data_IF_705539045061
#
_entry.id   IF_705539045061
#
_cell.length_a   1.000
_cell.length_b   1.000
_cell.length_c   1.000
_cell.angle_alpha   90.00
_cell.angle_beta   90.00
_cell.angle_gamma   90.00
#
_symmetry.space_group_name_H-M   'P 1'
#
loop_
_entity.id
_entity.type
_entity.pdbx_description
1 polymer ?
#
# COMPACT_ATOMS: atom_id res chain seq x y z
N UNK A 1 -21.83 -21.39 -9.12
CA UNK A 1 -20.55 -20.63 -9.02
C UNK A 1 -20.81 -18.88 -9.17
N UNK A 2 -20.31 -18.82 -8.36
CA UNK A 2 -21.13 -17.11 -7.89
C UNK A 2 -19.80 -16.23 -8.54
N UNK A 3 -20.70 -15.00 -9.27
CA UNK A 3 -19.73 -14.22 -10.18
C UNK A 3 -19.56 -12.94 -9.43
N UNK A 4 -17.82 -13.02 -8.98
CA UNK A 4 -17.37 -11.68 -8.18
C UNK A 4 -16.71 -11.37 -9.36
N UNK A 5 -17.16 -9.62 -9.67
CA UNK A 5 -16.21 -8.64 -10.29
C UNK A 5 -15.57 -7.58 -8.99
N UNK A 6 -14.36 -7.95 -9.79
CA UNK A 6 -13.35 -6.61 -9.21
C UNK A 6 -12.97 -5.85 -9.93
N UNK A 7 -12.88 -4.51 -9.41
CA UNK A 7 -13.05 -3.15 -10.02
C UNK A 7 -11.37 -2.40 -9.60
N UNK A 8 -10.51 -1.59 -9.88
CA UNK A 8 -9.82 -0.96 -9.55
C UNK A 8 -8.92 -0.28 -10.27
N UNK A 9 -8.46 1.12 -10.59
CA UNK A 9 -8.08 2.03 -11.13
C UNK A 9 -6.30 2.71 -10.86
N UNK A 10 -6.03 2.34 -9.88
CA UNK A 10 -4.31 3.12 -9.64
C UNK A 10 -3.55 1.86 -9.57
N UNK A 11 -2.23 2.35 -9.61
CA UNK A 11 -1.49 1.32 -9.61
C UNK A 11 -0.79 0.51 -7.91
N UNK A 12 -1.24 1.72 -6.98
CA UNK A 12 -1.55 1.07 -5.32
C UNK A 12 -3.00 -0.02 -5.12
N UNK A 13 -3.91 0.19 -5.48
CA UNK A 13 -5.08 -0.51 -5.62
C UNK A 13 -4.75 -2.06 -6.71
N UNK A 14 -4.07 -1.64 -7.87
CA UNK A 14 -3.27 -3.02 -8.47
C UNK A 14 -2.52 -4.03 -7.89
N UNK A 15 -1.34 -3.25 -7.09
CA UNK A 15 -0.81 -3.92 -5.95
C UNK A 15 -1.50 -4.92 -4.81
N UNK A 16 -2.55 -4.46 -4.31
CA UNK A 16 -3.25 -5.16 -3.87
C UNK A 16 -4.63 -5.55 -4.48
N UNK A 17 -5.19 -5.62 -5.05
CA UNK A 17 -6.14 -6.07 -5.78
C UNK A 17 -5.40 -7.42 -6.76
N UNK A 18 -4.08 -7.40 -7.32
CA UNK A 18 -3.68 -8.30 -8.19
C UNK A 18 -3.73 -10.12 -7.47
N UNK A 19 -3.29 -9.52 -6.48
CA UNK A 19 -2.72 -11.13 -5.46
C UNK A 19 -4.29 -11.88 -5.19
N UNK A 20 -5.66 -10.71 -5.14
CA UNK A 20 -6.68 -11.26 -4.82
C UNK A 20 -7.84 -12.35 -5.82
N UNK A 21 -7.51 -10.91 -7.22
CA UNK A 21 -7.37 -11.68 -8.82
C UNK A 21 -7.26 -13.42 -9.23
N UNK A 22 -5.73 -13.38 -8.46
CA UNK A 22 -5.41 -14.48 -8.81
C UNK A 22 -5.47 -15.42 -7.98
N UNK A 23 -5.56 -15.21 -6.45
CA UNK A 23 -6.33 -16.30 -5.48
C UNK A 23 -7.75 -16.82 -5.92
N UNK A 24 -8.54 -15.75 -6.65
CA UNK A 24 -9.94 -16.14 -6.63
C UNK A 24 -10.30 -16.98 -8.38
N UNK A 25 -9.47 -17.10 -8.97
CA UNK A 25 -8.76 -17.58 -10.02
C UNK A 25 -8.90 -19.45 -9.95
N UNK A 26 -8.45 -19.28 -8.83
CA UNK A 26 -8.06 -20.80 -8.19
C UNK A 26 -9.00 -20.98 -7.48
N UNK A 27 -10.09 -20.97 -7.67
CA UNK A 27 -11.42 -21.20 -6.52
C UNK A 27 -12.15 -21.77 -7.63
N UNK A 28 -13.16 -23.05 -7.66
CA UNK A 28 -14.12 -23.69 -8.50
C UNK A 28 -15.11 -23.19 -8.56
N UNK A 29 -15.99 -22.99 -7.11
CA UNK A 29 -17.16 -21.88 -6.90
C UNK A 29 -16.69 -20.69 -7.53
N UNK A 30 -16.45 -19.87 -7.86
CA UNK A 30 -15.98 -18.24 -8.07
C UNK A 30 -15.59 -18.51 -9.70
N UNK A 31 -16.60 -17.28 -10.30
CA UNK A 31 -16.47 -16.63 -11.62
C UNK A 31 -16.02 -15.53 -11.33
N UNK A 32 -14.42 -15.00 -11.21
CA UNK A 32 -13.38 -14.10 -11.31
C UNK A 32 -13.87 -13.12 -12.64
N UNK A 33 -14.18 -11.69 -12.85
CA UNK A 33 -14.24 -10.95 -13.63
C UNK A 33 -13.38 -9.93 -13.51
N UNK A 34 -12.44 -9.36 -13.88
CA UNK A 34 -11.88 -8.36 -13.67
C UNK A 34 -12.12 -6.97 -14.48
N UNK A 35 -12.61 -5.72 -13.80
CA UNK A 35 -12.42 -4.23 -14.78
C UNK A 35 -11.46 -3.11 -13.72
N UNK A 36 -10.77 -3.02 -14.88
CA UNK A 36 -10.15 -1.73 -14.60
C UNK A 36 -10.72 -0.09 -15.32
N UNK A 37 -10.10 0.95 -14.74
CA UNK A 37 -10.94 2.10 -14.69
C UNK A 37 -9.83 2.42 -15.50
N UNK A 38 -8.72 2.44 -15.44
CA UNK A 38 -7.48 3.11 -16.16
C UNK A 38 -7.37 4.32 -15.38
N UNK A 39 -6.92 4.70 -14.86
CA UNK A 39 -7.32 5.85 -13.98
C UNK A 39 -5.40 6.46 -13.79
N UNK A 40 -4.52 5.93 -14.44
CA UNK A 40 -3.34 5.85 -14.40
C UNK A 40 -2.68 4.66 -15.42
N UNK A 41 -3.03 5.10 -16.55
CA UNK A 41 -2.58 3.61 -17.68
C UNK A 41 -1.36 2.90 -17.63
N UNK A 42 -0.23 3.89 -17.85
CA UNK A 42 0.63 2.89 -18.11
C UNK A 42 1.53 2.25 -16.61
N UNK A 43 1.29 3.11 -15.38
CA UNK A 43 1.68 2.73 -14.19
C UNK A 43 0.92 1.32 -13.82
N UNK A 44 -0.33 1.12 -14.34
CA UNK A 44 -1.49 0.47 -14.19
C UNK A 44 -0.83 -1.25 -14.51
N UNK A 45 -0.53 -1.05 -16.32
CA UNK A 45 -0.05 -1.92 -16.79
C UNK A 45 1.31 -2.65 -16.28
N UNK A 46 1.99 -1.66 -15.96
CA UNK A 46 2.68 -2.65 -15.46
C UNK A 46 2.44 -3.32 -14.67
N UNK A 47 1.77 -3.36 -13.52
CA UNK A 47 1.61 -4.03 -12.14
C UNK A 47 0.53 -4.89 -12.73
N UNK A 48 -0.13 -5.00 -13.91
CA UNK A 48 -1.05 -6.29 -14.29
C UNK A 48 -0.13 -6.89 -14.96
N UNK A 49 0.85 -6.34 -15.68
CA UNK A 49 1.75 -7.68 -16.01
C UNK A 49 2.59 -8.02 -14.83
N UNK A 50 3.10 -7.60 -13.93
CA UNK A 50 4.05 -8.27 -13.07
C UNK A 50 3.46 -8.99 -12.17
N UNK A 51 1.88 -9.05 -11.95
CA UNK A 51 1.21 -10.62 -11.91
C UNK A 51 0.45 -11.48 -12.32
N UNK A 52 0.47 -11.03 -13.69
CA UNK A 52 0.23 -12.05 -15.33
C UNK A 52 -1.38 -11.90 -14.56
N UNK A 53 -2.02 -10.71 -14.51
CA UNK A 53 -3.30 -10.26 -14.52
C UNK A 53 -3.76 -9.64 -15.60
N UNK A 54 -4.60 -10.51 -16.69
CA UNK A 54 -5.28 -9.79 -17.95
C UNK A 54 -6.74 -9.10 -17.51
N UNK A 55 -7.37 -7.82 -17.66
CA UNK A 55 -8.58 -7.24 -17.10
C UNK A 55 -9.27 -7.82 -18.24
N UNK A 56 -10.73 -8.36 -17.92
CA UNK A 56 -11.94 -8.58 -18.91
C UNK A 56 -12.20 -7.13 -19.60
N UNK A 57 -12.65 -6.28 -18.79
CA UNK A 57 -12.87 -4.64 -18.83
C UNK A 57 -12.02 -3.89 -18.72
N UNK A 58 -11.57 -3.00 -19.38
CA UNK A 58 -11.20 -1.72 -19.54
C UNK A 58 -11.68 -0.32 -19.69
N UNK A 59 -12.03 0.64 -18.91
CA UNK A 59 -12.96 2.13 -19.09
C UNK A 59 -11.79 2.83 -19.56
N UNK A 60 -10.70 3.01 -19.85
CA UNK A 60 -9.62 3.88 -20.46
C UNK A 60 -10.13 5.55 -19.91
N UNK A 61 -10.44 5.97 -18.97
CA UNK A 61 -10.95 7.19 -18.44
C UNK A 61 -10.11 7.79 -18.31
N UNK A 62 -8.88 7.30 -18.74
CA UNK A 62 -7.78 8.93 -17.97
C UNK A 62 -7.54 9.54 -19.08
N UNK A 63 -7.67 10.77 -18.98
CA UNK A 63 -7.92 12.09 -20.02
C UNK A 63 -6.60 13.21 -19.70
N UNK A 64 -6.14 13.75 -20.49
CA UNK A 64 -5.38 14.90 -19.46
C UNK A 64 -6.04 16.01 -19.35
N UNK A 65 -5.36 16.89 -17.76
CA UNK A 65 -5.99 17.56 -16.92
C UNK A 65 -7.92 17.15 -16.58
N UNK A 66 -8.06 16.09 -16.38
CA UNK A 66 -9.02 15.33 -15.45
C UNK A 66 -9.37 16.56 -14.11
N UNK A 67 -11.08 16.98 -14.32
CA UNK A 67 -11.19 17.29 -12.69
C UNK A 67 -11.91 15.85 -11.93
N UNK A 68 -12.24 16.09 -10.69
CA UNK A 68 -12.83 14.84 -9.91
C UNK A 68 -14.40 14.53 -10.40
N UNK A 69 -15.19 15.72 -11.54
CA UNK A 69 -16.22 15.71 -11.87
C UNK A 69 -16.10 14.68 -13.14
N UNK A 70 -15.39 15.23 -13.86
CA UNK A 70 -14.87 14.18 -14.67
C UNK A 70 -14.69 12.81 -14.46
N UNK A 71 -13.44 12.64 -13.85
CA UNK A 71 -13.76 11.27 -13.30
C UNK A 71 -14.74 10.76 -12.75
N UNK A 72 -15.35 11.50 -12.01
CA UNK A 72 -16.55 10.60 -11.41
C UNK A 72 -17.71 10.19 -12.71
N UNK A 73 -17.79 11.21 -13.46
CA UNK A 73 -18.98 11.06 -14.42
C UNK A 73 -18.44 9.51 -15.21
N UNK A 74 -17.22 10.14 -15.93
CA UNK A 74 -16.85 8.81 -16.65
C UNK A 74 -16.57 7.20 -15.75
N UNK A 75 -16.09 7.02 -14.75
CA UNK A 75 -16.40 5.94 -13.90
C UNK A 75 -18.17 5.65 -14.11
N UNK A 76 -18.94 6.49 -13.07
CA UNK A 76 -20.40 5.69 -13.24
C UNK A 76 -20.89 5.73 -14.70
N UNK A 77 -20.54 6.09 -15.56
CA UNK A 77 -21.14 5.89 -16.95
C UNK A 77 -20.93 3.98 -17.20
N UNK A 78 -19.40 4.17 -17.48
CA UNK A 78 -19.12 2.96 -17.76
C UNK A 78 -19.30 1.95 -16.83
N UNK A 79 -19.11 2.23 -15.30
CA UNK A 79 -19.32 1.18 -14.80
C UNK A 79 -20.95 0.76 -14.84
N UNK A 80 -21.30 1.88 -15.11
CA UNK A 80 -23.23 1.46 -15.45
C UNK A 80 -23.39 0.32 -16.33
N UNK A 81 -22.78 0.37 -17.49
CA UNK A 81 -22.68 -0.51 -18.66
C UNK A 81 -22.16 -1.61 -18.36
N UNK A 82 -20.86 -1.95 -18.15
CA UNK A 82 -20.26 -3.46 -17.32
C UNK A 82 -21.03 -4.08 -16.93
N UNK A 83 -21.92 -3.30 -15.38
CA UNK A 83 -22.71 -4.26 -14.86
C UNK A 83 -23.58 -4.97 -15.29
N UNK A 84 -24.23 -4.09 -16.41
CA UNK A 84 -25.12 -4.63 -17.07
C UNK A 84 -25.30 -5.83 -18.06
N UNK A 85 -23.86 -5.72 -18.33
CA UNK A 85 -23.28 -6.81 -18.89
C UNK A 85 -22.63 -8.12 -18.45
N UNK A 86 -22.10 -7.68 -17.07
CA UNK A 86 -21.42 -8.27 -16.02
C UNK A 86 -22.60 -9.43 -15.46
N UNK A 87 -23.69 -8.66 -14.58
CA UNK A 87 -24.20 -8.71 -13.82
C UNK A 87 -23.46 -9.76 -12.81
N UNK A 88 -22.51 -9.00 -12.15
CA UNK A 88 -22.24 -9.88 -10.80
C UNK A 88 -22.61 -10.19 -9.60
N UNK A 89 -22.63 -10.82 -9.19
CA UNK A 89 -23.64 -11.19 -7.79
C UNK A 89 -22.52 -10.33 -6.52
N UNK A 90 -21.57 -10.23 -6.61
CA UNK A 90 -21.06 -9.05 -5.87
C UNK A 90 -19.83 -8.10 -6.49
N UNK A 91 -19.56 -7.15 -5.88
CA UNK A 91 -18.08 -6.40 -6.78
C UNK A 91 -17.50 -5.90 -5.53
N UNK A 92 -16.56 -6.56 -5.82
CA UNK A 92 -15.15 -5.82 -4.81
C UNK A 92 -14.60 -4.76 -4.80
N UNK A 93 -14.29 -3.24 -4.37
CA UNK A 93 -13.75 -2.23 -4.34
C UNK A 93 -12.76 -2.00 -3.42
N UNK A 94 -11.40 -1.16 -3.62
CA UNK A 94 -10.40 -1.15 -2.71
C UNK A 94 -10.30 0.08 -2.35
N UNK A 95 -10.24 0.21 -0.75
CA UNK A 95 -9.59 1.34 -0.28
C UNK A 95 -10.28 2.49 -0.63
N UNK A 96 -10.31 3.55 -1.16
CA UNK A 96 -10.43 5.01 -1.10
C UNK A 96 -10.52 6.12 -2.27
N UNK A 97 -10.22 5.42 -3.17
CA UNK A 97 -10.01 6.51 -4.75
C UNK A 97 -11.34 6.72 -5.61
N UNK A 98 -11.71 7.88 -6.16
CA UNK A 98 -12.56 7.96 -7.00
C UNK A 98 -13.27 6.25 -7.62
N UNK A 99 -12.50 5.38 -7.76
CA UNK A 99 -12.78 4.23 -8.49
C UNK A 99 -13.41 3.68 -7.70
N UNK A 100 -13.30 3.49 -6.73
CA UNK A 100 -13.69 2.52 -5.64
C UNK A 100 -14.66 3.24 -4.98
N UNK A 101 -15.43 4.54 -4.78
CA UNK A 101 -16.53 4.93 -4.44
C UNK A 101 -17.47 4.81 -5.69
N UNK A 102 -17.18 5.71 -6.31
CA UNK A 102 -18.14 5.75 -7.71
C UNK A 102 -18.51 4.61 -8.05
N UNK A 103 -17.83 3.38 -7.92
CA UNK A 103 -18.17 1.91 -8.53
C UNK A 103 -19.18 1.19 -7.26
N UNK A 104 -18.99 1.89 -6.41
CA UNK A 104 -19.44 1.46 -4.87
C UNK A 104 -20.67 1.94 -5.22
N UNK A 105 -21.14 3.06 -5.59
CA UNK A 105 -22.13 3.98 -5.97
C UNK A 105 -22.83 3.45 -6.85
N UNK A 106 -22.31 3.19 -8.18
CA UNK A 106 -22.94 2.35 -9.52
C UNK A 106 -23.93 0.86 -8.82
N UNK A 107 -23.05 0.30 -7.88
CA UNK A 107 -23.46 -0.89 -7.73
C UNK A 107 -24.52 -0.74 -6.84
N UNK A 108 -25.04 0.53 -5.82
CA UNK A 108 -25.85 0.82 -4.97
C UNK A 108 -26.86 0.86 -5.55
N UNK A 109 -27.06 1.76 -6.90
CA UNK A 109 -28.08 2.10 -7.44
C UNK A 109 -28.74 0.41 -8.81
N UNK A 110 -28.08 0.00 -8.53
CA UNK A 110 -28.13 -1.37 -9.52
C UNK A 110 -28.65 -2.48 -8.17
N UNK A 111 -28.52 -2.24 -7.31
CA UNK A 111 -28.80 -3.28 -5.78
C UNK A 111 -27.70 -4.24 -5.64
N UNK A 112 -26.48 -3.92 -6.44
CA UNK A 112 -25.35 -5.44 -6.80
C UNK A 112 -24.41 -5.36 -5.25
N UNK A 113 -24.64 -6.13 -4.12
CA UNK A 113 -24.08 -6.25 -2.92
C UNK A 113 -22.55 -5.53 -3.43
N UNK A 114 -21.74 -5.02 -2.85
CA UNK A 114 -20.55 -4.60 -2.59
C UNK A 114 -19.53 -5.23 -1.18
N UNK A 115 -18.30 -5.03 -1.48
CA UNK A 115 -17.37 -6.11 -0.72
C UNK A 115 -16.38 -4.99 -0.81
N UNK A 116 -15.78 -4.18 0.12
CA UNK A 116 -14.66 -3.50 0.57
C UNK A 116 -13.50 -4.04 0.90
N UNK A 117 -12.57 -4.17 0.04
CA UNK A 117 -11.13 -4.19 0.54
C UNK A 117 -10.60 -3.35 0.92
N UNK A 118 -9.97 -3.36 2.43
CA UNK A 118 -9.24 -2.68 3.36
C UNK A 118 -10.05 -1.17 3.76
N UNK A 119 -11.40 -2.04 4.82
CA UNK A 119 -12.21 -1.33 5.18
C UNK A 119 -11.77 -1.13 6.70
N UNK A 120 -12.61 0.21 7.09
CA UNK A 120 -12.52 0.98 8.17
C UNK A 120 -11.24 1.46 8.49
N UNK A 121 -10.36 2.07 7.44
CA UNK A 121 -9.12 2.87 8.03
C UNK A 121 -10.05 4.29 8.29
N UNK A 122 -9.56 4.95 9.00
CA UNK A 122 -10.26 6.71 9.46
C UNK A 122 -9.57 7.46 10.22
N UNK A 123 -9.48 8.93 9.40
CA UNK A 123 -9.12 9.76 10.33
C UNK A 123 -10.25 11.04 10.70
N UNK A 124 -11.31 10.80 10.42
CA UNK A 124 -12.75 11.81 10.68
C UNK A 124 -12.64 12.60 10.12
N UNK A 125 -11.55 13.24 9.34
CA UNK A 125 -11.86 14.29 8.73
C UNK A 125 -12.06 14.29 7.40
N UNK A 126 -13.31 14.43 6.37
CA UNK A 126 -13.40 14.98 5.57
C UNK A 126 -12.44 15.24 4.45
N UNK A 127 -11.90 16.37 4.82
CA UNK A 127 -10.84 17.10 4.15
C UNK A 127 -9.43 17.27 4.47
N UNK A 128 -9.25 15.67 5.19
CA UNK A 128 -8.03 15.19 5.02
C UNK A 128 -7.65 14.03 5.64
N UNK A 129 -7.23 13.11 4.26
CA UNK A 129 -6.76 12.98 2.91
C UNK A 129 -7.92 13.27 2.25
N UNK A 130 -7.89 14.51 1.35
CA UNK A 130 -9.03 14.97 0.64
C UNK A 130 -8.77 14.46 -1.12
N UNK A 131 -9.56 13.66 -1.63
CA UNK A 131 -11.47 13.31 -1.17
C UNK A 131 -11.25 11.47 -0.66
N UNK A 132 -10.11 11.21 -0.13
CA UNK A 132 -10.03 9.46 0.46
C UNK A 132 -10.76 9.30 1.73
N UNK A 133 -10.74 10.27 2.60
CA UNK A 133 -11.62 10.27 3.52
C UNK A 133 -13.35 9.91 3.85
N UNK A 134 -13.48 11.18 3.06
CA UNK A 134 -14.75 11.19 2.35
C UNK A 134 -14.95 9.73 1.36
N UNK A 135 -14.36 9.29 0.59
CA UNK A 135 -14.74 8.46 -0.24
C UNK A 135 -14.59 6.98 0.62
N UNK A 136 -13.94 6.28 1.48
CA UNK A 136 -14.10 5.25 2.71
C UNK A 136 -14.85 5.18 3.26
N UNK A 137 -15.48 6.70 3.90
CA UNK A 137 -16.58 6.57 5.10
C UNK A 137 -17.76 6.23 3.84
N UNK A 138 -18.16 7.10 3.00
CA UNK A 138 -19.16 6.92 1.98
C UNK A 138 -19.47 5.08 1.59
N UNK A 139 -18.12 4.41 1.06
CA UNK A 139 -18.39 3.16 0.61
C UNK A 139 -18.33 1.97 2.30
N UNK A 140 -18.31 2.42 3.06
CA UNK A 140 -18.19 1.83 4.13
C UNK A 140 -20.13 2.18 4.41
N UNK A 141 -20.93 2.53 3.89
CA UNK A 141 -22.02 2.91 4.46
C UNK A 141 -22.96 1.67 3.11
N UNK A 142 -22.57 1.74 2.21
CA UNK A 142 -22.60 1.20 0.92
C UNK A 142 -22.20 -0.74 0.86
N UNK A 143 -21.69 -0.90 1.53
CA UNK A 143 -20.70 -2.18 1.78
C UNK A 143 -21.25 -3.24 2.67
N UNK A 144 -21.60 -4.16 1.90
CA UNK A 144 -22.15 -5.30 2.42
C UNK A 144 -21.17 -6.68 3.24
N UNK A 145 -20.01 -6.48 2.58
CA UNK A 145 -18.87 -7.20 3.41
C UNK A 145 -17.84 -6.11 3.46
N UNK A 146 -17.36 -6.05 4.32
CA UNK A 146 -16.08 -5.03 5.24
C UNK A 146 -14.83 -5.98 5.80
N UNK A 147 -14.21 -5.91 4.66
CA UNK A 147 -12.67 -6.34 5.05
C UNK A 147 -11.70 -6.29 5.45
N UNK A 148 -11.52 -5.65 6.76
CA UNK A 148 -10.72 -4.92 7.61
C UNK A 148 -9.15 -5.54 7.92
N UNK A 149 -8.01 -4.35 7.59
CA UNK A 149 -6.90 -4.94 7.73
C UNK A 149 -6.43 -5.29 9.39
N UNK A 150 -7.39 -4.42 10.03
CA UNK A 150 -6.52 -4.95 11.61
C UNK A 150 -8.16 -4.53 12.47
N UNK A 151 -7.89 -4.94 14.13
CA UNK A 151 -8.74 -4.85 14.93
C UNK A 151 -9.18 -3.23 15.07
N UNK A 152 -8.27 -2.05 15.21
CA UNK A 152 -8.81 -1.02 14.74
C UNK A 152 -9.66 -0.54 13.83
N UNK A 153 -9.54 -0.47 12.65
CA UNK A 153 -9.92 -0.84 11.16
C UNK A 153 -11.57 -1.39 11.68
N UNK A 154 -11.64 -2.59 11.89
CA UNK A 154 -13.10 -3.42 12.56
C UNK A 154 -13.59 -2.33 13.41
N UNK A 155 -12.80 -2.08 14.63
CA UNK A 155 -13.41 -0.86 15.52
C UNK A 155 -14.29 0.30 15.66
N UNK A 156 -13.76 1.21 14.21
CA UNK A 156 -13.89 1.92 13.52
C UNK A 156 -15.47 1.68 12.91
N UNK A 157 -15.50 0.57 11.91
CA UNK A 157 -16.52 0.22 11.22
C UNK A 157 -17.77 -0.08 12.40
N UNK A 158 -17.23 -0.44 13.42
CA UNK A 158 -18.66 -1.05 14.90
C UNK A 158 -19.12 0.49 15.76
N UNK A 159 -18.05 1.36 15.58
CA UNK A 159 -18.72 2.52 16.17
C UNK A 159 -19.83 3.31 14.93
N UNK A 160 -18.95 3.27 13.74
CA UNK A 160 -20.36 3.42 12.31
C UNK A 160 -21.29 2.74 12.51
N UNK A 161 -21.80 1.82 13.64
CA UNK A 161 -23.11 1.13 13.40
C UNK A 161 -23.06 0.04 12.54
N UNK A 162 -22.15 -0.23 11.85
CA UNK A 162 -21.53 -1.54 11.27
C UNK A 162 -22.28 -2.85 12.21
N UNK A 163 -22.90 -4.00 11.11
CA UNK A 163 -23.42 -5.11 12.09
C UNK A 163 -21.75 -5.91 12.59
N UNK A 164 -21.32 -6.52 13.37
CA UNK A 164 -20.40 -7.44 13.45
C UNK A 164 -19.95 -8.12 12.45
N UNK A 165 -20.82 -9.16 12.03
CA UNK A 165 -21.49 -10.03 10.29
C UNK A 165 -21.67 -9.75 9.45
N UNK A 166 -20.82 -8.00 9.38
CA UNK A 166 -20.73 -7.59 8.19
C UNK A 166 -19.27 -7.48 7.80
N UNK A 167 -18.28 -7.54 8.97
CA UNK A 167 -16.88 -7.41 9.48
C UNK A 167 -16.03 -8.38 9.81
N UNK A 168 -14.96 -8.63 8.75
CA UNK A 168 -14.27 -9.86 8.26
C UNK A 168 -12.58 -9.16 8.51
N UNK A 169 -11.97 -9.42 9.68
CA UNK A 169 -10.45 -9.15 9.63
C UNK A 169 -10.12 -9.65 8.72
N UNK A 170 -9.42 -9.77 8.03
CA UNK A 170 -8.78 -10.17 7.10
C UNK A 170 -7.25 -9.84 7.07
N UNK A 171 -6.27 -9.23 6.99
CA UNK A 171 -5.45 -8.15 6.84
C UNK A 171 -5.33 -7.65 5.36
N UNK A 172 -3.77 -7.06 5.40
CA UNK A 172 -3.86 -6.40 4.26
C UNK A 172 -3.50 -7.21 2.87
N UNK A 173 -4.05 -7.27 1.90
CA UNK A 173 -3.26 -7.56 0.78
C UNK A 173 -2.05 -7.31 -0.18
N UNK A 174 -1.79 -6.06 0.40
CA UNK A 174 -0.20 -5.34 0.24
C UNK A 174 0.58 -6.41 0.76
N UNK A 175 0.55 -7.22 1.79
CA UNK A 175 1.29 -7.86 2.48
C UNK A 175 1.20 -9.61 1.78
N UNK A 176 0.23 -9.93 0.60
CA UNK A 176 0.13 -11.44 -0.03
C UNK A 176 0.62 -10.52 -1.59
N UNK A 177 0.73 -9.33 -1.77
CA UNK A 177 1.22 -9.29 -2.88
C UNK A 177 3.35 -9.52 -2.69
N UNK A 178 3.35 -9.42 -2.10
CA UNK A 178 4.98 -9.63 -1.44
C UNK A 178 5.53 -11.29 -1.61
N UNK A 179 4.24 -11.90 -2.01
CA UNK A 179 4.44 -13.64 -2.01
C UNK A 179 5.25 -13.67 -3.83
N UNK A 180 3.88 -12.80 -4.11
CA UNK A 180 4.53 -12.94 -5.39
C UNK A 180 5.33 -12.47 -6.06
N UNK A 181 6.17 -10.87 -6.04
CA UNK A 181 6.92 -10.55 -6.08
C UNK A 181 8.51 -10.47 -5.88
N UNK A 182 8.47 -10.91 -4.39
CA UNK A 182 9.84 -11.38 -4.32
C UNK A 182 10.40 -12.42 -4.12
N UNK A 183 11.30 -12.16 -5.38
CA UNK A 183 11.77 -13.76 -5.40
C UNK A 183 13.22 -13.96 -4.91
N UNK A 184 13.65 -15.25 -4.72
CA UNK A 184 15.05 -15.82 -4.28
C UNK A 184 16.51 -15.54 -5.41
N UNK A 185 15.93 -15.77 -6.61
CA UNK A 185 16.72 -15.69 -8.03
C UNK A 185 16.32 -14.19 -8.51
N UNK A 186 16.26 -13.13 -7.82
CA UNK A 186 15.95 -11.83 -8.02
C UNK A 186 17.52 -11.39 -8.45
N UNK A 187 18.30 -10.64 -9.17
CA UNK A 187 18.87 -9.65 -9.29
C UNK A 187 19.18 -8.49 -9.84
N UNK A 188 19.99 -7.42 -9.58
CA UNK A 188 19.94 -6.09 -9.29
C UNK A 188 21.04 -5.41 -9.46
N UNK A 189 22.03 -5.06 -10.66
CA UNK A 189 23.24 -4.30 -10.49
C UNK A 189 23.54 -3.34 -8.89
N UNK A 190 22.33 -2.69 -8.88
CA UNK A 190 22.21 -1.65 -7.29
C UNK A 190 22.70 -2.87 -6.10
N UNK A 191 21.62 -3.95 -6.08
CA UNK A 191 22.10 -5.06 -5.08
C UNK A 191 23.41 -5.84 -5.04
N UNK A 192 23.58 -5.68 -6.23
CA UNK A 192 25.35 -6.37 -6.22
C UNK A 192 26.42 -5.48 -5.70
N UNK A 193 26.20 -3.95 -6.22
CA UNK A 193 27.10 -3.23 -5.79
C UNK A 193 26.80 -2.88 -4.18
N UNK A 194 25.55 -3.37 -2.99
CA UNK A 194 25.07 -3.65 -1.72
C UNK A 194 25.77 -4.32 -1.20
N UNK A 195 26.13 -5.56 -1.86
CA UNK A 195 26.57 -6.82 -1.56
C UNK A 195 27.67 -7.16 -0.80
N UNK A 196 27.54 -7.48 0.17
CA UNK A 196 28.65 -8.02 1.93
C UNK A 196 28.21 -6.16 2.78
N UNK A 197 27.47 -5.75 2.35
CA UNK A 197 27.13 -4.28 3.66
C UNK A 197 25.65 -4.71 3.79
N UNK A 198 25.65 -4.00 5.20
CA UNK A 198 24.09 -3.53 5.29
C UNK A 198 23.42 -2.57 4.81
N UNK A 199 22.60 -3.27 3.95
CA UNK A 199 21.74 -1.96 2.87
C UNK A 199 20.49 -1.23 3.68
N UNK A 200 20.83 -0.35 3.46
CA UNK A 200 19.76 0.54 4.07
C UNK A 200 18.81 1.07 2.79
N UNK A 201 17.37 0.89 2.94
CA UNK A 201 16.37 1.85 1.99
C UNK A 201 15.74 2.96 2.46
N UNK A 202 16.08 3.91 1.81
CA UNK A 202 15.72 5.52 1.83
C UNK A 202 14.28 5.79 0.89
N UNK A 203 13.23 6.29 1.54
CA UNK A 203 12.18 6.68 0.66
C UNK A 203 11.76 7.98 1.30
N UNK A 204 11.78 8.95 0.85
CA UNK A 204 11.22 10.46 1.51
C UNK A 204 10.41 11.19 0.13
N UNK A 205 9.43 11.45 0.57
CA UNK A 205 8.77 12.29 -0.60
C UNK A 205 7.67 12.66 -0.46
N UNK A 206 7.19 12.84 0.69
CA UNK A 206 5.82 13.86 1.39
C UNK A 206 5.98 15.02 1.64
N UNK A 207 4.93 15.52 1.07
CA UNK A 207 4.60 17.24 1.09
C UNK A 207 5.01 17.90 2.61
N UNK A 208 4.08 17.27 3.32
CA UNK A 208 4.50 17.65 4.88
C UNK A 208 5.96 17.66 5.11
N UNK A 209 6.66 17.21 4.69
CA UNK A 209 8.09 17.10 5.16
C UNK A 209 9.16 17.97 4.24
N UNK A 210 8.56 18.51 2.82
CA UNK A 210 9.40 19.48 2.13
C UNK A 210 10.23 20.60 2.75
N UNK A 211 11.01 20.85 2.25
CA UNK A 211 11.85 21.90 3.05
C UNK A 211 12.77 21.67 4.14
N UNK A 212 12.87 22.41 5.13
CA UNK A 212 14.37 21.83 6.79
C UNK A 212 14.09 20.96 7.00
N UNK A 213 12.46 20.19 7.23
CA UNK A 213 12.53 18.82 7.64
C UNK A 213 13.52 17.50 6.67
N UNK A 214 13.02 17.88 5.52
CA UNK A 214 14.03 17.03 4.42
C UNK A 214 15.07 17.07 4.78
N UNK A 215 15.51 18.33 4.79
CA UNK A 215 17.44 18.39 5.07
C UNK A 215 17.32 17.86 6.31
N UNK A 216 17.09 17.63 7.42
CA UNK A 216 17.02 17.35 8.53
C UNK A 216 17.80 15.61 8.53
N UNK A 217 16.14 15.11 7.66
CA UNK A 217 16.23 13.56 7.49
C UNK A 217 17.72 13.77 6.57
N UNK A 218 18.06 14.35 5.80
CA UNK A 218 19.15 13.63 5.16
C UNK A 218 20.52 14.10 5.45
N UNK A 219 20.33 14.86 6.31
CA UNK A 219 21.60 15.19 7.03
C UNK A 219 21.94 13.98 8.17
N UNK A 220 20.84 13.87 8.87
CA UNK A 220 20.85 12.72 10.42
C UNK A 220 21.28 11.15 8.79
N UNK A 221 20.61 10.83 8.01
CA UNK A 221 21.13 9.98 7.25
C UNK A 221 22.55 10.04 6.90
N UNK A 222 23.24 11.18 6.66
CA UNK A 222 24.72 11.47 6.31
C UNK A 222 25.48 11.12 7.86
N UNK A 223 25.34 11.53 8.50
CA UNK A 223 25.81 11.80 9.46
C UNK A 223 26.25 10.39 9.77
N UNK A 224 25.27 8.99 9.80
CA UNK A 224 24.92 8.23 10.21
C UNK A 224 25.99 6.64 9.21
N UNK A 225 26.11 7.86 7.76
CA UNK A 225 26.64 6.82 6.67
C UNK A 225 28.14 7.15 6.67
N UNK A 226 28.44 8.53 7.29
CA UNK A 226 29.78 8.75 7.39
C UNK A 226 30.70 7.93 8.51
N UNK A 227 29.65 7.37 9.60
CA UNK A 227 30.38 6.40 10.65
C UNK A 227 30.37 5.04 10.85
N UNK A 228 29.43 4.92 9.82
CA UNK A 228 29.89 3.21 9.41
C UNK A 228 30.02 2.06 8.05
N UNK A 229 31.20 2.27 8.04
CA UNK A 229 31.67 1.91 6.96
C UNK A 229 30.95 0.28 5.89
N UNK A 230 30.50 -0.45 6.93
CA UNK A 230 30.01 -1.26 6.69
C UNK A 230 28.71 -1.20 6.26
N UNK A 231 28.04 -0.48 6.14
CA UNK A 231 26.68 0.51 6.05
C UNK A 231 26.60 0.73 3.77
N UNK A 232 25.54 0.33 3.17
CA UNK A 232 25.08 0.86 1.96
C UNK A 232 23.74 1.52 2.12
N UNK A 233 23.68 2.69 1.94
CA UNK A 233 21.89 3.18 1.06
C UNK A 233 21.92 3.12 -0.48
N UNK A 234 20.59 3.22 -0.61
CA UNK A 234 19.69 2.94 -1.82
C UNK A 234 18.63 3.71 -1.37
N UNK A 235 18.12 4.99 -2.47
CA UNK A 235 17.75 5.58 -2.38
C UNK A 235 16.83 6.11 -4.08
N UNK A 236 15.47 4.92 -4.05
CA UNK A 236 14.80 5.56 -5.62
C UNK A 236 14.18 6.70 -5.03
N UNK A 237 14.84 7.49 -5.69
CA UNK A 237 14.10 9.31 -5.60
C UNK A 237 13.05 9.42 -6.19
N UNK A 238 12.16 10.37 -5.43
CA UNK A 238 10.72 11.07 -6.45
C UNK A 238 11.15 11.89 -7.06
N UNK A 239 10.33 12.23 -8.24
CA UNK A 239 10.51 12.84 -9.49
C UNK A 239 10.23 14.67 -8.89
N UNK A 240 9.64 14.43 -8.06
CA UNK A 240 9.56 16.01 -7.20
C UNK A 240 10.85 16.73 -7.01
N UNK A 241 10.86 17.96 -8.26
CA UNK A 241 12.33 18.47 -8.23
C UNK A 241 13.02 19.11 -6.72
N UNK A 242 12.04 19.42 -5.95
CA UNK A 242 12.06 19.80 -4.27
C UNK A 242 12.89 18.70 -3.80
N UNK A 243 12.62 17.68 -3.63
CA UNK A 243 13.18 16.04 -3.18
C UNK A 243 14.25 16.01 -3.92
N UNK A 244 14.76 16.10 -5.20
CA UNK A 244 15.92 15.96 -5.53
C UNK A 244 17.00 16.91 -5.14
N UNK A 245 16.61 18.02 -5.52
CA UNK A 245 17.38 19.39 -4.71
C UNK A 245 17.84 19.33 -3.48
N UNK A 246 16.91 18.85 -2.78
CA UNK A 246 17.30 18.20 -1.33
C UNK A 246 18.36 17.16 -1.16
N UNK A 247 18.03 16.26 -1.58
CA UNK A 247 18.90 15.03 -1.68
C UNK A 247 20.09 15.45 -2.29
N UNK A 248 20.32 16.00 -3.53
CA UNK A 248 21.43 16.45 -4.01
C UNK A 248 22.62 17.42 -2.90
N UNK A 249 21.79 18.27 -2.42
CA UNK A 249 22.46 19.33 -1.29
C UNK A 249 22.98 18.30 -0.25
N UNK A 250 22.14 17.59 0.24
CA UNK A 250 22.73 16.48 1.32
C UNK A 250 23.66 15.56 1.34
N UNK A 251 22.99 14.26 0.31
CA UNK A 251 23.71 13.32 0.00
C UNK A 251 24.95 13.63 -0.88
N UNK A 252 24.93 14.37 -1.89
CA UNK A 252 25.91 14.38 -2.77
C UNK A 252 27.50 14.24 -2.09
N UNK A 253 28.21 13.36 -3.03
CA UNK A 253 29.42 13.20 -2.49
C UNK A 253 29.93 11.70 -1.38
N UNK A 254 28.67 11.10 -1.22
CA UNK A 254 28.53 9.63 -0.30
C UNK A 254 28.97 8.68 -1.17
N UNK A 255 29.63 8.29 -1.03
CA UNK A 255 30.04 6.44 -2.18
C UNK A 255 29.33 5.89 -1.71
N UNK A 256 28.76 5.67 -0.51
CA UNK A 256 28.22 4.74 0.18
C UNK A 256 26.40 4.87 0.15
N UNK A 257 25.99 5.93 -0.46
CA UNK A 257 24.80 6.45 -1.17
C UNK A 257 24.32 6.61 -2.51
N UNK A 258 23.83 5.45 -2.89
CA UNK A 258 23.17 5.61 -4.73
C UNK A 258 21.82 6.31 -4.66
N UNK A 259 21.78 7.43 -4.93
CA UNK A 259 20.36 8.03 -5.76
C UNK A 259 20.32 7.52 -7.11
N UNK A 260 19.13 6.40 -6.85
CA UNK A 260 18.41 6.08 -8.17
C UNK A 260 17.57 6.69 -8.66
N UNK A 261 16.87 6.10 -9.90
CA UNK A 261 15.47 6.28 -10.85
C UNK A 261 14.44 5.52 -9.68
N UNK A 262 13.10 6.03 -9.67
CA UNK A 262 11.64 5.16 -8.99
C UNK A 262 11.74 3.85 -9.65
N UNK A 263 11.68 3.14 -8.28
CA UNK A 263 11.82 1.47 -8.73
C UNK A 263 10.39 1.10 -9.22
N UNK A 264 10.21 0.01 -9.81
CA UNK A 264 9.13 -0.83 -10.18
C UNK A 264 8.47 -1.00 -8.97
N UNK A 265 7.46 -1.93 -8.75
CA UNK A 265 6.68 -2.68 -7.76
C UNK A 265 7.82 -4.02 -7.41
N UNK A 266 8.00 -4.80 -8.41
CA UNK A 266 9.08 -5.45 -8.16
C UNK A 266 10.11 -5.82 -7.87
N UNK A 267 10.59 -4.17 -8.55
CA UNK A 267 12.11 -4.59 -7.43
C UNK A 267 12.52 -3.67 -7.37
N UNK A 268 11.40 -3.10 -6.37
CA UNK A 268 11.05 -2.12 -5.01
C UNK A 268 11.07 -3.30 -4.02
N UNK A 269 9.68 -4.18 -4.29
CA UNK A 269 9.68 -4.86 -3.21
C UNK A 269 11.08 -6.21 -3.17
N UNK A 270 11.43 -6.44 -3.96
CA UNK A 270 12.89 -7.12 -3.61
C UNK A 270 14.01 -6.39 -3.22
N UNK A 271 14.00 -5.18 -2.91
CA UNK A 271 14.91 -3.98 -2.71
C UNK A 271 14.45 -3.80 -0.96
N UNK A 272 13.34 -3.73 -0.70
CA UNK A 272 12.92 -4.11 0.76
C UNK A 272 13.44 -5.29 1.46
N UNK A 273 13.37 -6.46 0.26
CA UNK A 273 12.66 -7.96 1.18
C UNK A 273 14.83 -8.39 1.62
N UNK A 274 15.32 -7.56 0.26
CA UNK A 274 17.47 -7.52 1.03
C UNK A 274 17.73 -6.61 1.71
N UNK A 275 16.97 -5.24 2.28
CA UNK A 275 17.47 -4.52 3.33
C UNK A 275 17.45 -5.02 4.53
N UNK A 276 18.19 -4.41 5.16
CA UNK A 276 18.78 -4.44 6.67
C UNK A 276 17.97 -3.76 7.28
N UNK A 277 17.52 -2.65 7.02
CA UNK A 277 16.81 -1.22 7.25
C UNK A 277 16.46 -0.72 6.67
N UNK A 278 14.94 -0.22 6.94
CA UNK A 278 13.91 0.73 6.00
C UNK A 278 13.78 2.53 7.36
N UNK A 279 14.06 3.10 6.25
CA UNK A 279 14.01 4.76 6.43
C UNK A 279 13.12 5.62 6.01
N UNK A 280 11.58 5.22 6.24
CA UNK A 280 10.28 6.01 5.49
C UNK A 280 9.98 7.06 5.96
N UNK A 281 9.30 7.91 4.96
CA UNK A 281 7.86 8.47 4.90
C UNK A 281 6.16 7.79 4.30
N UNK A 282 7.02 7.15 3.72
CA UNK A 282 5.47 6.51 3.36
C UNK A 282 4.70 5.73 4.07
N UNK A 283 3.38 5.43 3.77
CA UNK A 283 2.23 5.00 4.85
C UNK A 283 2.13 3.25 3.85
N UNK A 284 2.02 2.99 2.89
CA UNK A 284 2.36 1.57 2.69
C UNK A 284 3.77 0.65 3.00
N UNK A 285 4.92 1.43 2.84
CA UNK A 285 5.83 0.35 3.72
C UNK A 285 6.02 0.09 4.77
N UNK A 286 5.14 0.86 5.75
CA UNK A 286 5.13 0.67 7.18
C UNK A 286 4.51 -0.70 7.23
N UNK A 287 3.28 -0.86 6.07
CA UNK A 287 2.61 -2.33 6.65
C UNK A 287 3.30 -3.25 5.56
N UNK A 288 4.28 -3.29 4.70
CA UNK A 288 4.96 -4.01 3.63
C UNK A 288 6.46 -4.75 4.57
N UNK A 289 7.06 -3.81 4.91
CA UNK A 289 8.65 -3.92 5.34
C UNK A 289 8.63 -5.21 6.56
N UNK A 290 7.42 -4.45 7.45
CA UNK A 290 7.56 -5.34 8.41
C UNK A 290 7.12 -7.07 8.64
N UNK A 291 6.49 -7.61 7.67
CA UNK A 291 6.07 -8.60 6.73
C UNK A 291 7.15 -9.53 6.68
N UNK A 292 8.56 -8.52 6.18
CA UNK A 292 9.67 -8.69 5.64
C UNK A 292 10.88 -9.37 6.84
N UNK A 293 10.54 -9.10 7.89
CA UNK A 293 11.32 -9.04 9.22
C UNK A 293 11.96 -7.63 9.22
N UNK A 294 11.56 -6.86 8.35
CA UNK A 294 12.80 -5.22 8.53
C UNK A 294 12.20 -4.19 9.28
N UNK A 295 12.82 -4.02 10.40
CA UNK A 295 12.65 -2.68 11.59
C UNK A 295 12.35 -1.41 10.34
N UNK A 296 11.38 -0.59 10.72
CA UNK A 296 11.16 0.91 9.82
C UNK A 296 11.19 1.86 11.29
N UNK A 297 12.12 3.04 10.52
CA UNK A 297 12.31 4.22 11.61
C UNK A 297 11.32 4.94 10.07
N UNK A 298 10.30 5.45 11.03
CA UNK A 298 9.17 6.86 10.01
C UNK A 298 9.54 8.11 10.19
N UNK A 299 9.98 8.60 9.31
CA UNK A 299 10.48 10.26 9.43
C UNK A 299 9.06 11.07 9.33
N UNK A 300 8.37 10.78 10.04
CA UNK A 300 6.80 11.74 9.94
C UNK A 300 6.84 11.82 11.54
N UNK A 301 5.98 12.91 12.19
CA UNK A 301 5.70 13.46 13.34
C UNK A 301 4.19 12.95 13.55
N UNK A 302 3.91 12.21 12.71
CA UNK A 302 2.00 11.29 12.67
C UNK A 302 2.13 10.49 12.02
N UNK A 303 1.64 9.20 12.32
CA UNK A 303 1.31 8.22 11.16
C UNK A 303 0.01 7.57 11.33
N UNK A 304 -1.04 7.46 10.43
CA UNK A 304 -2.04 6.78 10.13
C UNK A 304 -2.05 5.19 10.62
N UNK A 305 -0.95 4.41 10.87
CA UNK A 305 -0.66 3.16 11.39
C UNK A 305 -0.21 3.25 12.74
N UNK A 306 -0.94 3.72 13.66
CA UNK A 306 -0.71 3.18 15.05
C UNK A 306 -0.10 2.23 15.50
N UNK A 307 -1.20 1.18 15.29
CA UNK A 307 -1.03 -0.52 15.34
C UNK A 307 0.83 -0.92 15.46
N UNK A 308 1.26 -0.44 14.00
CA UNK A 308 2.79 -1.06 14.08
C UNK A 308 3.84 -0.65 15.22
N UNK A 309 3.60 0.95 15.41
CA UNK A 309 4.26 1.08 16.43
C UNK A 309 3.76 0.15 18.05
N UNK A 310 2.77 -0.06 17.99
CA UNK A 310 2.38 -0.45 19.27
C UNK A 310 2.90 -2.11 19.62
N UNK A 311 2.92 -2.44 18.43
CA UNK A 311 3.34 -4.09 17.82
C UNK A 311 4.74 -3.65 17.75
N UNK A 312 5.74 -2.58 17.85
CA UNK A 312 6.93 -2.35 18.34
C UNK A 312 7.15 -2.84 16.72
N UNK A 313 7.22 -3.01 15.32
CA UNK A 313 7.30 -3.36 14.18
C UNK A 313 8.34 -2.16 13.59
N UNK A 314 7.56 -0.89 13.84
CA UNK A 314 7.70 0.53 13.43
C UNK A 314 8.56 1.63 14.56
N UNK A 315 9.04 2.44 14.33
CA UNK A 315 9.22 3.44 15.35
C UNK A 315 9.62 4.80 14.68
N UNK A 316 8.67 5.74 15.03
CA UNK A 316 8.43 6.97 14.61
C UNK A 316 9.13 8.14 15.40
N UNK A 317 10.04 8.69 14.35
CA UNK A 317 11.42 9.19 14.83
C UNK A 317 11.73 10.64 14.44
N UNK A 318 10.06 11.02 13.86
CA UNK A 318 10.05 12.66 13.03
C UNK A 318 10.64 12.88 12.17
N UNK A 319 10.81 14.35 11.87
CA UNK A 319 12.06 14.82 11.10
C UNK A 319 13.01 15.80 12.02
N UNK A 320 13.31 15.45 13.27
CA UNK A 320 14.28 15.94 13.67
C UNK A 320 15.67 15.15 13.70
N UNK A 321 16.97 15.90 13.04
CA UNK A 321 17.86 15.16 13.08
C UNK A 321 18.64 14.38 13.90
N UNK A 322 18.59 14.82 15.27
CA UNK A 322 19.82 14.20 16.11
C UNK A 322 18.09 12.78 16.63
N UNK A 323 17.26 12.78 16.75
CA UNK A 323 16.35 11.53 17.16
C UNK A 323 16.14 11.01 16.17
N UNK A 324 16.84 11.55 14.32
CA UNK A 324 16.74 10.45 13.18
C UNK A 324 18.25 9.51 13.26
N UNK A 325 19.50 10.47 13.76
CA UNK A 325 20.06 9.92 13.90
C UNK A 325 20.71 8.93 14.92
N UNK A 326 20.33 9.25 16.30
CA UNK A 326 20.06 8.27 17.52
C UNK A 326 19.40 7.02 17.42
N UNK A 327 18.17 6.94 16.49
CA UNK A 327 17.24 5.82 16.23
C UNK A 327 18.11 5.23 15.22
N UNK A 328 18.58 5.79 14.15
CA UNK A 328 19.54 5.05 12.95
C UNK A 328 20.55 4.08 13.54
N UNK A 329 21.40 5.04 14.20
CA UNK A 329 23.01 4.19 14.83
C UNK A 329 22.44 3.64 15.71
N UNK A 330 21.51 3.56 16.55
CA UNK A 330 20.84 2.32 17.87
C UNK A 330 20.65 1.15 17.12
N UNK A 331 19.62 1.07 16.03
CA UNK A 331 19.47 -0.19 15.44
C UNK A 331 20.47 -0.88 14.34
N UNK A 332 22.03 -0.15 14.10
CA UNK A 332 22.89 -0.32 13.46
C UNK A 332 23.95 -1.11 14.70
N UNK A 333 24.39 -0.48 16.20
CA UNK A 333 25.00 -0.80 16.99
C UNK A 333 24.22 -1.98 18.00
N UNK A 334 23.26 -1.47 18.03
CA UNK A 334 22.25 -2.44 19.03
C UNK A 334 21.92 -3.78 18.36
N UNK A 335 22.12 -4.68 18.52
CA UNK A 335 21.74 -6.22 17.92
C UNK A 335 20.58 -6.36 19.18
N UNK A 336 20.01 -6.07 19.75
CA UNK A 336 18.81 -6.48 20.59
C UNK A 336 17.53 -5.94 20.42
N UNK A 337 17.82 -4.64 20.43
CA UNK A 337 16.81 -3.93 19.59
C UNK A 337 16.34 -4.17 18.44
N UNK A 338 17.39 -4.04 17.51
CA UNK A 338 17.11 -4.48 15.81
C UNK A 338 16.32 -6.03 15.93
N UNK A 339 16.88 -7.19 16.26
CA UNK A 339 15.93 -8.38 16.68
C UNK A 339 15.00 -8.45 17.23
N UNK A 340 14.36 -7.47 18.30
CA UNK A 340 12.75 -6.91 18.91
C UNK A 340 12.26 -6.63 17.74
N UNK A 341 12.69 -5.48 16.43
CA UNK A 341 11.80 -4.62 15.85
C UNK A 341 11.52 -5.89 14.85
N UNK A 342 12.81 -6.68 14.43
CA UNK A 342 12.77 -7.46 13.24
C UNK A 342 11.53 -8.79 13.24
N UNK A 343 11.39 -9.16 14.64
CA UNK A 343 10.72 -10.15 14.93
C UNK A 343 9.15 -9.82 15.78
N UNK A 344 9.27 -8.62 15.48
CA UNK A 344 8.09 -8.12 16.44
C UNK A 344 6.68 -8.57 15.43
N UNK A 345 5.50 -9.16 16.11
CA UNK A 345 4.24 -9.65 14.75
C UNK A 345 4.14 -8.52 14.07
N UNK A 346 3.84 -8.38 13.14
CA UNK A 346 2.87 -7.59 11.79
C UNK A 346 1.74 -7.42 12.32
N UNK A 347 0.91 -6.26 12.80
CA UNK A 347 -0.39 -6.35 12.72
C UNK A 347 -1.39 -5.94 11.82
N UNK A 348 -0.83 -6.12 10.28
CA UNK A 348 -1.20 -5.73 9.77
C UNK A 348 -1.73 -7.28 8.00
N UNK A 349 -0.96 -8.25 8.70
CA UNK A 349 -1.51 -9.61 8.70
C UNK A 349 -0.37 -10.67 8.32
N UNK A 350 -0.43 -11.88 7.75
CA UNK A 350 0.39 -12.64 7.31
C UNK A 350 0.73 -13.02 6.07
N UNK A 351 0.20 -12.84 5.22
CA UNK A 351 0.07 -12.45 3.85
C UNK A 351 -1.27 -13.63 3.03
N UNK A 352 -2.09 -13.88 4.38
CA UNK A 352 -3.44 -14.72 3.77
C UNK A 352 -4.44 -14.00 3.94
N UNK A 353 -4.45 -12.77 3.33
CA UNK A 353 -5.66 -12.03 3.34
C UNK A 353 -6.01 -12.40 2.06
N UNK A 354 -5.88 -12.33 0.76
CA UNK A 354 -6.36 -12.73 -0.30
C UNK A 354 -7.01 -14.21 0.04
N UNK A 355 -6.56 -15.16 0.58
CA UNK A 355 -7.42 -16.42 0.72
C UNK A 355 -8.33 -16.46 1.58
N UNK A 356 -8.87 -15.18 2.87
CA UNK A 356 -9.65 -15.34 4.04
C UNK A 356 -10.82 -14.57 2.98
N UNK A 357 -10.31 -13.60 2.15
CA UNK A 357 -11.73 -13.00 1.27
C UNK A 357 -12.45 -14.21 0.53
N UNK A 358 -11.43 -14.69 -0.07
CA UNK A 358 -11.96 -15.72 -1.23
C UNK A 358 -13.03 -16.57 -0.53
N UNK A 359 -12.61 -17.49 0.43
CA UNK A 359 -12.86 -18.06 1.91
C UNK A 359 -14.77 -17.89 2.02
N UNK A 360 -14.47 -16.36 2.12
CA UNK A 360 -15.74 -15.97 2.77
C UNK A 360 -16.87 -15.73 2.10
N UNK A 361 -16.28 -15.13 0.57
CA UNK A 361 -17.23 -14.94 -0.63
C UNK A 361 -17.49 -16.39 -1.12
N UNK A 362 -16.69 -17.24 -0.68
CA UNK A 362 -17.21 -19.18 -1.83
C UNK A 362 -18.28 -19.44 -0.70
N UNK A 363 -18.50 -19.20 0.48
CA UNK A 363 -19.24 -20.05 1.67
C UNK A 363 -20.33 -19.29 1.66
N UNK A 364 -20.72 -18.15 1.45
CA UNK A 364 -21.76 -17.24 1.17
C UNK A 364 -22.46 -17.04 2.73
N UNK A 365 -22.13 -15.61 3.15
CA UNK A 365 -22.82 -15.69 4.49
C UNK A 365 -24.36 -15.96 4.50
N UNK A 366 -25.06 -16.93 4.69
CA UNK A 366 -26.08 -17.17 5.00
C UNK A 366 -27.23 -15.96 6.06
N UNK A 367 -27.88 -15.59 4.78
CA UNK A 367 -28.69 -14.35 5.23
C UNK A 367 -30.16 -15.55 5.94
N UNK A 368 -29.63 -15.13 7.39
CA UNK A 368 -30.91 -15.24 8.40
C UNK A 368 -31.62 -13.62 8.42
#
# INVERSE_FOLDING_TARGET
MKKVMLVFGTRPEAIKMCPLVNEMKTREELKTVVCVTGQHRQMLDQVLDAFHVTPDYDLAIMKDKQTLFDITSNILNGIGEVLDEVQPDVVLVHGDTSTTFVTALACFYKQIPVGHVEAGLRTYNIYSPYPEEFNRQAVGIIAKYNFAPTELSKNNLLKEGKTPDSIFITGNTAIDALKTTVREDYTHPELEWASGSRLIMITAHRRENLGEPMHNMFRAIRRVMEEHSDVKAIYPIHMNPVVRKAAEEELNGCDRIHIIEPLEVLDFHNFLARSYLILTDSGGIQEEAPSLGKPVLVMRDTTERPEGIAAGTLKLVGTDEEIIYQNFRELLENKEEYEKMAHAANPYGDGHACKRIADILEVGYVTF
#
